data_IF_101254346246
#
_entry.id   IF_101254346246
#
_cell.length_a   1.000
_cell.length_b   1.000
_cell.length_c   1.000
_cell.angle_alpha   90.00
_cell.angle_beta   90.00
_cell.angle_gamma   90.00
#
_symmetry.space_group_name_H-M   'P 1'
#
loop_
_entity.id
_entity.type
_entity.pdbx_description
1 polymer ?
#
# COMPACT_ATOMS: atom_id res chain seq x y z
N UNK A 1 15.26 -18.90 -26.26
CA UNK A 1 14.51 -18.89 -24.97
C UNK A 1 14.14 -17.89 -24.27
N UNK A 2 13.52 -18.04 -23.60
CA UNK A 2 12.90 -16.74 -22.88
C UNK A 2 13.81 -16.40 -21.81
N UNK A 3 14.44 -15.34 -21.68
CA UNK A 3 14.91 -15.02 -20.20
C UNK A 3 14.26 -14.87 -19.55
N UNK A 4 14.74 -15.61 -17.87
CA UNK A 4 13.64 -15.36 -16.47
C UNK A 4 14.20 -14.14 -16.06
N UNK A 5 13.56 -13.42 -15.09
CA UNK A 5 14.48 -12.29 -14.17
C UNK A 5 14.73 -13.13 -12.86
N UNK A 6 14.64 -14.62 -13.08
CA UNK A 6 15.30 -15.03 -12.09
C UNK A 6 17.23 -15.29 -12.58
N UNK A 7 16.58 -15.49 -13.45
CA UNK A 7 18.32 -15.92 -14.29
C UNK A 7 19.16 -14.37 -14.34
N UNK A 8 17.99 -13.46 -14.64
CA UNK A 8 19.09 -11.94 -14.57
C UNK A 8 19.17 -11.71 -13.76
N UNK A 9 18.68 -12.04 -12.45
CA UNK A 9 18.73 -11.48 -11.11
C UNK A 9 20.37 -12.44 -10.15
N UNK A 10 20.68 -13.86 -10.98
CA UNK A 10 21.40 -14.24 -10.54
C UNK A 10 22.80 -14.20 -11.33
N UNK A 11 22.50 -13.30 -11.94
CA UNK A 11 23.74 -13.19 -13.02
C UNK A 11 24.22 -11.19 -12.31
N UNK A 12 23.31 -10.65 -12.16
CA UNK A 12 23.21 -9.32 -11.99
C UNK A 12 24.33 -9.72 -10.02
N UNK A 13 23.69 -10.80 -9.13
CA UNK A 13 24.12 -10.58 -7.84
C UNK A 13 25.73 -11.54 -8.38
N UNK A 14 26.35 -12.17 -9.32
CA UNK A 14 27.24 -12.79 -9.86
C UNK A 14 28.01 -11.08 -10.20
N UNK A 15 27.75 -10.38 -10.59
CA UNK A 15 28.43 -8.99 -11.35
C UNK A 15 29.28 -8.18 -9.86
N UNK A 16 28.06 -8.13 -8.79
CA UNK A 16 28.16 -6.91 -7.68
C UNK A 16 29.36 -8.19 -6.81
N UNK A 17 29.45 -9.39 -6.54
CA UNK A 17 29.83 -10.28 -6.01
C UNK A 17 31.53 -9.77 -6.91
N UNK A 18 31.57 -9.91 -7.88
CA UNK A 18 32.82 -9.35 -8.64
C UNK A 18 33.22 -8.04 -8.45
N UNK A 19 32.51 -7.10 -8.85
CA UNK A 19 32.66 -5.51 -7.87
C UNK A 19 33.51 -5.83 -6.27
N UNK A 20 32.63 -6.55 -5.63
CA UNK A 20 33.27 -6.13 -4.02
C UNK A 20 34.68 -7.18 -4.10
N UNK A 21 34.72 -8.25 -4.55
CA UNK A 21 36.12 -8.91 -4.78
C UNK A 21 36.68 -7.41 -5.49
N UNK A 22 36.62 -7.27 -6.24
CA UNK A 22 37.72 -5.86 -7.23
C UNK A 22 38.17 -4.75 -6.18
N UNK A 23 37.26 -4.24 -5.32
CA UNK A 23 37.56 -3.18 -4.37
C UNK A 23 38.31 -3.47 -3.12
N UNK A 24 37.55 -4.47 -2.89
CA UNK A 24 38.71 -4.72 -1.61
C UNK A 24 38.07 -3.52 -0.07
N UNK A 25 37.49 -2.61 -0.33
CA UNK A 25 36.81 -2.14 0.85
C UNK A 25 35.17 -2.23 1.21
N UNK A 26 34.83 -2.74 0.48
CA UNK A 26 33.85 -3.58 1.15
C UNK A 26 32.23 -2.65 0.59
N UNK A 27 32.68 -1.70 -0.46
CA UNK A 27 31.85 -0.80 -0.99
C UNK A 27 31.74 -1.11 -2.56
N UNK A 28 30.41 -0.70 -3.11
CA UNK A 28 30.25 -1.04 -4.29
C UNK A 28 29.21 0.16 -4.97
N UNK A 29 29.89 1.07 -5.55
CA UNK A 29 28.92 2.24 -5.99
C UNK A 29 27.70 2.05 -6.79
N UNK A 30 26.40 2.36 -6.12
CA UNK A 30 25.10 1.68 -7.38
C UNK A 30 25.91 2.01 -8.86
N UNK A 31 26.10 3.31 -9.69
CA UNK A 31 26.29 3.61 -10.61
C UNK A 31 27.18 2.75 -11.46
N UNK A 32 28.44 2.14 -10.57
CA UNK A 32 29.65 1.53 -11.42
C UNK A 32 29.07 -0.14 -11.62
N UNK A 33 28.14 -0.38 -10.20
CA UNK A 33 27.12 -1.75 -10.80
C UNK A 33 25.77 -1.71 -12.11
N UNK A 34 25.41 -1.10 -12.04
CA UNK A 34 24.67 -0.49 -13.48
C UNK A 34 25.44 -0.58 -14.41
N UNK A 35 26.52 0.41 -14.67
CA UNK A 35 27.55 0.43 -15.76
C UNK A 35 27.83 -1.08 -16.16
N UNK A 36 27.98 -1.58 -15.12
CA UNK A 36 28.75 -3.14 -15.58
C UNK A 36 27.56 -4.19 -15.77
N UNK A 37 26.53 -4.03 -15.08
CA UNK A 37 25.13 -4.53 -15.52
C UNK A 37 25.20 -4.28 -16.66
N UNK A 38 25.06 -3.26 -17.23
CA UNK A 38 24.41 -3.15 -18.81
C UNK A 38 25.25 -3.03 -19.38
N UNK A 39 26.71 -3.38 -19.12
CA UNK A 39 27.91 -3.69 -20.43
C UNK A 39 27.58 -5.32 -20.37
N UNK A 40 27.45 -6.15 -19.64
CA UNK A 40 27.98 -7.34 -19.30
C UNK A 40 26.46 -8.63 -19.43
N UNK A 41 25.03 -7.72 -19.40
CA UNK A 41 24.05 -7.88 -19.28
C UNK A 41 23.25 -7.61 -20.08
N UNK A 42 23.69 -6.58 -21.40
CA UNK A 42 22.93 -5.47 -22.19
C UNK A 42 21.65 -6.47 -23.01
N UNK A 43 22.09 -7.85 -23.69
CA UNK A 43 21.11 -8.48 -24.39
C UNK A 43 20.50 -9.29 -23.67
N UNK A 44 20.62 -9.95 -22.51
CA UNK A 44 19.68 -10.56 -21.31
C UNK A 44 18.69 -9.12 -20.63
N UNK A 45 19.16 -7.80 -20.29
CA UNK A 45 18.19 -7.20 -20.13
C UNK A 45 17.11 -6.71 -21.26
N UNK A 46 17.57 -6.75 -22.32
CA UNK A 46 17.07 -6.31 -23.91
C UNK A 46 15.44 -6.93 -23.43
N UNK A 47 16.38 -8.42 -23.69
CA UNK A 47 15.26 -10.01 -24.16
C UNK A 47 14.20 -10.03 -22.39
N UNK A 48 14.53 -8.93 -21.51
CA UNK A 48 13.41 -9.33 -20.05
C UNK A 48 12.98 -8.21 -20.24
N UNK A 49 13.22 -6.92 -20.77
CA UNK A 49 12.52 -5.85 -20.46
C UNK A 49 11.29 -5.28 -20.42
N UNK A 50 10.24 -6.25 -20.62
CA UNK A 50 8.71 -6.05 -20.23
C UNK A 50 8.18 -6.72 -18.80
N UNK A 51 9.23 -7.76 -18.41
CA UNK A 51 9.58 -8.27 -16.89
C UNK A 51 9.90 -7.10 -16.33
N UNK A 52 10.81 -6.38 -16.37
CA UNK A 52 11.70 -5.29 -15.47
C UNK A 52 10.83 -4.55 -15.94
N UNK A 53 10.07 -3.91 -16.69
CA UNK A 53 9.15 -2.78 -16.89
C UNK A 53 7.73 -2.96 -15.58
N UNK A 54 7.37 -4.11 -16.08
CA UNK A 54 6.44 -4.22 -15.02
C UNK A 54 6.70 -4.78 -13.70
N UNK A 55 7.77 -4.97 -13.10
CA UNK A 55 8.49 -5.24 -11.51
C UNK A 55 8.45 -3.51 -11.10
N UNK A 56 9.05 -2.79 -12.04
CA UNK A 56 9.54 -1.52 -11.66
C UNK A 56 7.59 -0.99 -11.01
N UNK A 57 6.86 -1.07 -12.60
CA UNK A 57 5.65 -0.39 -12.36
C UNK A 57 4.55 -0.89 -10.88
N UNK A 58 4.97 -2.14 -10.69
CA UNK A 58 4.51 -2.60 -9.31
C UNK A 58 5.13 -2.16 -8.55
N UNK A 59 6.12 -2.02 -8.25
CA UNK A 59 6.85 -1.18 -7.11
C UNK A 59 6.26 0.54 -6.88
N UNK A 60 6.31 0.79 -8.08
CA UNK A 60 5.96 2.56 -8.25
C UNK A 60 4.62 2.67 -7.41
N UNK A 61 3.67 1.41 -8.25
CA UNK A 61 2.22 1.69 -7.53
C UNK A 61 2.06 1.42 -6.05
N UNK A 62 3.04 0.51 -5.45
CA UNK A 62 3.23 -0.03 -4.24
C UNK A 62 3.68 1.62 -3.69
N UNK A 63 4.65 2.29 -4.24
CA UNK A 63 5.36 3.53 -3.70
C UNK A 63 4.69 4.91 -3.30
N UNK A 64 3.24 5.08 -4.66
CA UNK A 64 2.03 5.72 -4.67
C UNK A 64 0.99 5.43 -3.54
N UNK A 65 0.61 4.11 -3.72
CA UNK A 65 -0.46 3.75 -2.59
C UNK A 65 -0.37 3.27 -1.66
N UNK A 66 1.04 3.22 -0.78
CA UNK A 66 1.21 3.47 0.76
C UNK A 66 2.06 4.73 0.90
N UNK A 67 1.56 5.91 0.55
CA UNK A 67 1.15 7.59 0.55
C UNK A 67 0.00 7.28 1.32
N UNK A 68 -0.11 8.11 2.30
CA UNK A 68 -1.15 8.59 3.37
C UNK A 68 -1.66 9.73 2.28
N UNK A 69 -2.96 9.62 1.44
CA UNK A 69 -3.82 10.23 1.36
C UNK A 69 -5.38 10.01 1.33
N UNK A 70 -5.60 9.60 2.22
CA UNK A 70 -6.92 9.86 2.19
C UNK A 70 -7.63 10.75 2.49
N UNK A 71 -7.70 11.23 0.71
CA UNK A 71 -8.22 12.62 0.35
C UNK A 71 -9.38 12.10 -0.72
N UNK A 72 -11.00 11.41 0.49
CA UNK A 72 -12.04 11.95 -0.57
C UNK A 72 -12.37 13.34 0.41
N UNK A 73 -11.22 14.58 -0.45
CA UNK A 73 -11.62 15.82 -0.41
C UNK A 73 -12.66 15.62 -1.87
N UNK A 74 -13.70 14.97 -2.16
CA UNK A 74 -14.44 15.52 -2.98
C UNK A 74 -14.95 17.23 -2.88
N UNK A 75 -14.28 17.96 -3.58
CA UNK A 75 -14.37 19.47 -3.76
C UNK A 75 -15.99 19.67 -2.83
N UNK A 76 -15.93 19.85 -1.75
CA UNK A 76 -17.12 20.51 -1.08
C UNK A 76 -17.98 19.67 0.02
N UNK A 77 -17.27 18.48 0.00
CA UNK A 77 -17.98 17.41 0.96
C UNK A 77 -16.80 17.26 2.32
N UNK A 78 -17.01 17.56 3.55
CA UNK A 78 -16.59 17.12 4.54
C UNK A 78 -16.36 15.80 4.21
N UNK A 79 -14.56 15.53 4.59
CA UNK A 79 -13.92 14.07 4.92
C UNK A 79 -14.61 13.25 6.08
N UNK A 80 -15.16 12.20 5.76
CA UNK A 80 -15.95 10.83 6.01
C UNK A 80 -15.09 10.54 6.73
N UNK A 81 -13.73 10.64 6.73
CA UNK A 81 -12.41 9.94 7.89
C UNK A 81 -10.96 10.85 7.69
N UNK A 82 -11.90 12.27 7.86
CA UNK A 82 -11.10 13.52 8.40
C UNK A 82 -9.96 13.76 9.65
N UNK A 83 -10.45 12.40 10.84
CA UNK A 83 -9.93 12.40 11.78
C UNK A 83 -8.76 11.20 12.01
N UNK A 84 -8.87 10.58 10.91
CA UNK A 84 -8.12 9.08 10.90
C UNK A 84 -6.93 9.42 10.29
N UNK A 85 -5.74 10.02 11.34
CA UNK A 85 -4.23 10.33 10.40
C UNK A 85 -3.97 8.44 10.72
N UNK A 86 -3.16 8.47 9.11
CA UNK A 86 -2.25 7.24 9.54
C UNK A 86 -2.46 6.07 8.68
N UNK A 87 -3.72 5.68 8.35
CA UNK A 87 -4.62 5.01 7.95
C UNK A 87 -4.00 4.92 5.87
N UNK A 88 -3.49 3.71 5.88
CA UNK A 88 -3.55 3.41 4.05
C UNK A 88 -4.48 3.72 3.20
N UNK A 89 -4.25 4.71 2.12
CA UNK A 89 -5.14 4.89 0.94
C UNK A 89 -6.04 3.51 0.25
N UNK A 90 -4.88 2.76 -0.19
CA UNK A 90 -5.19 1.50 -0.43
C UNK A 90 -5.23 0.28 0.34
N UNK A 91 -5.47 -0.81 0.60
CA UNK A 91 -5.60 -2.23 1.24
C UNK A 91 -4.90 -3.19 0.05
N UNK A 92 -4.46 -4.43 0.15
CA UNK A 92 -4.60 -5.16 -0.99
C UNK A 92 -5.60 -6.50 -0.27
N UNK A 93 -6.79 -6.72 -1.41
CA UNK A 93 -7.79 -7.84 -0.87
C UNK A 93 -7.36 -9.05 -1.50
N UNK A 94 -6.55 -9.14 -2.42
CA UNK A 94 -5.97 -10.40 -3.30
C UNK A 94 -4.96 -10.15 -3.90
N UNK A 95 -4.25 -11.65 -4.29
CA UNK A 95 -2.90 -11.19 -5.49
C UNK A 95 -3.50 -10.46 -6.92
N UNK A 96 -2.56 -9.33 -6.34
CA UNK A 96 -2.52 -8.60 -7.49
C UNK A 96 -3.71 -7.13 -7.36
N UNK A 97 -4.08 -7.54 -6.36
CA UNK A 97 -5.74 -6.58 -6.45
C UNK A 97 -6.02 -5.50 -5.35
N UNK A 98 -5.29 -3.75 -5.44
CA UNK A 98 -5.97 -2.74 -4.35
C UNK A 98 -7.15 -2.70 -4.40
N UNK A 99 -7.57 -2.28 -3.13
CA UNK A 99 -8.94 -1.61 -3.49
C UNK A 99 -8.93 -0.46 -2.14
N UNK A 100 -9.31 0.60 -2.51
CA UNK A 100 -9.33 1.58 -1.57
C UNK A 100 -10.19 1.07 -0.22
N UNK A 101 -9.17 1.47 0.48
CA UNK A 101 -9.64 1.24 1.69
C UNK A 101 -11.23 1.89 2.72
N UNK A 102 -11.76 2.75 1.78
CA UNK A 102 -13.07 3.80 2.01
C UNK A 102 -13.88 2.63 1.84
N UNK A 103 -13.18 1.76 0.29
CA UNK A 103 -14.90 0.62 -0.01
C UNK A 103 -14.36 -0.60 -0.06
N UNK A 104 -13.42 -0.38 1.07
CA UNK A 104 -13.13 -2.26 1.52
C UNK A 104 -14.42 -2.40 2.47
N UNK A 105 -15.25 -3.77 2.52
CA UNK A 105 -15.67 -4.61 3.19
C UNK A 105 -15.06 -4.66 4.52
N UNK A 106 -15.29 -4.27 5.44
CA UNK A 106 -14.83 -5.32 7.53
C UNK A 106 -14.30 -6.54 6.90
N UNK A 107 -14.97 -7.19 6.20
CA UNK A 107 -14.07 -8.66 6.36
C UNK A 107 -12.57 -8.17 5.36
N UNK A 108 -12.89 -7.60 4.54
CA UNK A 108 -11.63 -7.45 3.79
C UNK A 108 -10.49 -6.66 4.34
N UNK A 109 -10.88 -5.34 5.21
CA UNK A 109 -10.00 -4.88 6.10
C UNK A 109 -9.29 -5.75 7.47
N UNK A 110 -10.00 -6.71 7.86
CA UNK A 110 -10.02 -7.66 9.14
C UNK A 110 -9.07 -8.67 8.60
N UNK A 111 -9.21 -9.33 7.35
CA UNK A 111 -8.18 -10.46 6.65
C UNK A 111 -6.83 -9.05 6.41
N UNK A 112 -6.73 -8.13 5.89
CA UNK A 112 -5.72 -7.08 5.73
C UNK A 112 -4.85 -7.16 7.14
N UNK A 113 -5.48 -6.45 7.80
CA UNK A 113 -5.03 -6.34 9.04
C UNK A 113 -4.46 -7.56 9.78
N UNK A 114 -4.93 -8.86 9.80
CA UNK A 114 -4.51 -10.23 10.89
C UNK A 114 -3.34 -10.89 10.02
N UNK A 115 -3.37 -10.07 8.68
CA UNK A 115 -1.86 -10.70 7.85
C UNK A 115 -1.31 -9.79 8.22
N UNK A 116 -1.05 -8.67 8.96
CA UNK A 116 -0.40 -7.81 9.20
C UNK A 116 0.77 -7.93 10.35
N UNK A 117 -0.58 -8.56 10.90
CA UNK A 117 -0.66 -8.46 12.67
C UNK A 117 1.41 -9.54 12.70
N UNK A 118 1.51 -10.44 12.18
CA UNK A 118 2.24 -11.25 12.17
C UNK A 118 3.93 -10.52 11.39
N UNK A 119 3.39 -9.10 10.95
CA UNK A 119 4.91 -8.52 10.81
C UNK A 119 5.26 -7.81 12.16
N UNK A 120 6.68 -7.16 11.67
CA UNK A 120 7.43 -6.63 12.87
C UNK A 120 6.64 -5.38 13.21
N UNK A 121 7.07 -5.53 14.37
CA UNK A 121 6.32 -4.29 15.71
C UNK A 121 6.22 -3.34 15.11
N UNK A 122 6.71 -2.71 14.40
CA UNK A 122 7.15 -1.67 13.48
C UNK A 122 5.64 -1.34 12.16
N UNK A 123 5.89 -2.70 11.81
CA UNK A 123 4.85 -2.08 10.66
C UNK A 123 3.09 -2.51 11.82
N UNK A 124 3.14 -3.25 12.85
CA UNK A 124 1.60 -3.23 13.77
C UNK A 124 1.70 -1.81 13.93
N UNK A 125 2.81 -0.85 14.61
CA UNK A 125 2.36 0.42 14.74
C UNK A 125 1.97 1.44 13.93
N UNK A 126 2.05 1.01 12.62
CA UNK A 126 1.68 1.65 11.57
C UNK A 126 0.30 1.57 11.61
N UNK A 127 0.01 0.52 11.52
CA UNK A 127 -1.59 0.42 10.97
C UNK A 127 -2.67 0.02 12.45
N UNK A 128 -1.86 0.27 13.33
CA UNK A 128 -3.09 0.93 14.58
C UNK A 128 -4.14 1.72 14.34
N UNK A 129 -3.49 2.83 13.52
CA UNK A 129 -5.07 3.70 13.48
C UNK A 129 -6.35 3.46 12.71
N UNK A 130 -5.53 2.43 11.78
CA UNK A 130 -6.59 1.81 10.66
C UNK A 130 -7.44 0.46 11.45
N UNK A 131 -6.40 -0.39 12.91
CA UNK A 131 -7.89 -1.37 13.13
C UNK A 131 -8.53 -0.45 14.07
N UNK A 132 -8.32 0.83 14.62
CA UNK A 132 -8.74 1.40 15.44
C UNK A 132 -9.99 1.81 15.01
N UNK A 133 -9.96 2.35 13.06
CA UNK A 133 -10.87 3.17 12.52
C UNK A 133 -11.74 1.63 12.16
N UNK A 134 -11.36 1.40 11.90
CA UNK A 134 -12.08 -0.50 11.58
C UNK A 134 -13.33 -0.66 13.06
N UNK A 135 -12.69 -0.71 13.63
CA UNK A 135 -13.29 -0.85 15.34
C UNK A 135 -14.29 -0.03 15.79
N UNK A 136 -13.95 1.49 15.45
CA UNK A 136 -14.84 2.76 15.71
C UNK A 136 -16.47 2.24 14.90
N UNK A 137 -16.14 2.04 13.87
CA UNK A 137 -17.21 1.91 12.32
C UNK A 137 -17.61 1.01 12.62
N UNK A 138 -17.30 -0.51 12.92
CA UNK A 138 -18.06 -1.62 13.88
C UNK A 138 -19.10 -1.76 14.42
N UNK A 139 -19.55 -0.96 14.98
CA UNK A 139 -20.90 -1.16 15.65
C UNK A 139 -21.72 -0.17 14.75
N UNK A 140 -21.98 0.36 13.69
CA UNK A 140 -22.51 1.15 12.22
C UNK A 140 -22.21 0.11 11.38
N UNK A 141 -22.10 -1.21 11.36
CA UNK A 141 -22.21 -1.85 10.29
C UNK A 141 -23.61 -2.89 10.42
N UNK A 142 -24.17 -3.10 9.25
CA UNK A 142 -25.74 -3.62 9.26
C UNK A 142 -25.48 -4.67 8.59
N UNK A 143 -24.94 -4.72 7.43
CA UNK A 143 -24.42 -5.94 6.68
C UNK A 143 -23.21 -6.67 6.28
N UNK A 144 -22.83 -8.28 6.03
CA UNK A 144 -21.61 -8.47 6.51
C UNK A 144 -20.88 -7.63 4.78
N UNK A 145 -21.67 -7.59 4.16
CA UNK A 145 -20.86 -6.90 2.57
C UNK A 145 -20.70 -5.29 2.34
N UNK A 146 -21.30 -4.57 3.45
CA UNK A 146 -21.05 -3.37 3.87
C UNK A 146 -19.35 -2.64 4.00
N UNK A 147 -19.59 -1.39 3.27
CA UNK A 147 -18.14 -0.82 3.28
C UNK A 147 -18.21 -0.27 4.19
N UNK A 148 -16.57 0.34 4.54
CA UNK A 148 -16.36 0.82 5.57
C UNK A 148 -16.98 2.56 5.62
N UNK A 149 -16.85 3.06 4.06
CA UNK A 149 -17.75 4.34 3.88
C UNK A 149 -19.05 3.94 3.79
N UNK A 150 -19.89 2.95 3.98
CA UNK A 150 -21.13 3.14 4.42
C UNK A 150 -21.42 3.08 5.61
N UNK A 151 -20.75 2.18 6.48
CA UNK A 151 -20.80 2.67 8.17
C UNK A 151 -19.86 4.09 8.91
N UNK A 152 -19.42 4.59 7.94
CA UNK A 152 -18.42 5.98 8.44
C UNK A 152 -19.91 6.66 8.17
N UNK A 153 -20.41 6.85 7.08
CA UNK A 153 -21.61 7.46 6.35
C UNK A 153 -22.49 7.48 7.78
N UNK A 154 -23.03 6.68 8.32
CA UNK A 154 -24.14 6.00 9.26
C UNK A 154 -23.72 7.00 10.75
N UNK A 155 -22.60 6.72 10.71
CA UNK A 155 -21.11 7.31 12.37
C UNK A 155 -22.24 8.50 12.19
N UNK A 156 -21.54 9.36 11.04
CA UNK A 156 -21.74 10.59 10.85
C UNK A 156 -23.02 11.70 11.04
N UNK A 157 -24.15 10.48 10.26
CA UNK A 157 -25.03 10.89 10.15
C UNK A 157 -25.96 11.00 12.18
N UNK A 158 -25.37 10.01 12.31
CA UNK A 158 -25.97 9.73 13.91
C UNK A 158 -25.41 10.74 14.70
N UNK A 159 -24.07 11.07 14.72
CA UNK A 159 -23.43 12.49 15.31
C UNK A 159 -23.63 13.83 14.65
N UNK A 160 -24.38 13.93 13.68
CA UNK A 160 -25.15 15.01 13.31
C UNK A 160 -26.52 15.40 13.32
N UNK A 161 -27.21 14.02 13.97
CA UNK A 161 -28.79 14.70 14.60
C UNK A 161 -28.77 15.23 15.46
N UNK A 162 -27.55 15.31 16.15
CA UNK A 162 -27.73 15.86 17.92
C UNK A 162 -28.50 17.50 17.96
N UNK A 163 -27.86 17.85 16.58
CA UNK A 163 -27.79 19.32 16.79
C UNK A 163 -28.85 20.33 15.87
N UNK A 164 -29.44 20.03 15.07
CA UNK A 164 -30.46 20.22 14.38
C UNK A 164 -31.88 20.19 15.18
N UNK A 165 -32.16 19.78 16.22
CA UNK A 165 -33.29 19.54 17.26
C UNK A 165 -33.50 20.73 18.46
N UNK A 166 -32.21 21.25 18.35
CA UNK A 166 -31.96 22.19 19.74
C UNK A 166 -32.44 23.90 19.55
N UNK A 167 -32.33 23.58 18.19
CA UNK A 167 -32.47 25.84 17.61
C UNK A 167 -33.98 25.73 17.05
N UNK A 168 -34.63 24.33 17.01
CA UNK A 168 -35.92 24.82 17.05
C UNK A 168 -37.58 24.56 17.89
N UNK A 169 -37.02 25.22 18.78
CA UNK A 169 -38.27 24.66 19.51
C UNK A 169 -38.33 26.64 20.57
N UNK A 170 -39.10 27.12 19.91
CA UNK A 170 -39.97 28.51 20.74
C UNK A 170 -39.24 29.64 20.71
#
# INVERSE_FOLDING_TARGET
MTVKLTDLRDDIDAIVLDLRRERNDGEVPIDDAIARVRSNLGDKISEAADQLIDLTLRKLIHDVSGRKRLSLALIGQTSLFGHYSGIPAMITTGRGKKRDTTKATFQEADTWLSAREKEDTDVRSKNEKFRQMVEELRPYMQAPDETLEDAARRKFEMENVPQRDLLGGR
#
